data_IF_569719476251
#
_entry.id   IF_569719476251
#
_cell.length_a   1.000
_cell.length_b   1.000
_cell.length_c   1.000
_cell.angle_alpha   90.00
_cell.angle_beta   90.00
_cell.angle_gamma   90.00
#
_symmetry.space_group_name_H-M   'P 1'
#
loop_
_entity.id
_entity.type
_entity.pdbx_description
1 polymer ?
#
# COMPACT_ATOMS: atom_id res chain seq x y z
N UNK A 1 -4.09 -31.76 13.23
CA UNK A 1 -5.33 -30.81 13.77
C UNK A 1 -4.60 -29.99 15.18
N UNK A 2 -5.40 -28.98 15.29
CA UNK A 2 -4.91 -28.37 16.46
C UNK A 2 -5.06 -29.02 17.48
N UNK A 3 -4.34 -29.59 18.48
CA UNK A 3 -4.77 -30.47 19.69
C UNK A 3 -4.30 -30.04 20.85
N UNK A 4 -4.07 -28.99 21.07
CA UNK A 4 -3.88 -27.87 22.13
C UNK A 4 -4.83 -26.64 22.53
N UNK A 5 -5.48 -27.11 23.31
CA UNK A 5 -6.32 -25.25 23.66
C UNK A 5 -5.37 -23.94 22.89
N UNK A 6 -4.65 -23.58 23.27
CA UNK A 6 -3.49 -22.75 23.17
C UNK A 6 -3.59 -22.34 21.38
N UNK A 7 -3.48 -24.03 20.59
CA UNK A 7 -3.03 -23.92 19.31
C UNK A 7 -4.35 -23.73 18.52
N UNK A 8 -5.60 -24.35 18.97
CA UNK A 8 -6.58 -23.59 18.62
C UNK A 8 -6.94 -22.20 18.57
N UNK A 9 -6.74 -21.58 19.60
CA UNK A 9 -6.81 -20.19 20.02
C UNK A 9 -5.56 -19.17 19.10
N UNK A 10 -4.64 -19.76 18.72
CA UNK A 10 -3.16 -19.27 17.73
C UNK A 10 -4.05 -19.45 16.28
N UNK A 11 -4.69 -20.29 16.12
CA UNK A 11 -5.41 -20.48 14.50
C UNK A 11 -6.41 -19.50 14.25
N UNK A 12 -6.97 -19.36 15.27
CA UNK A 12 -8.00 -18.03 14.79
C UNK A 12 -7.73 -16.90 15.17
N UNK A 13 -6.88 -16.42 16.40
CA UNK A 13 -5.99 -15.05 15.89
C UNK A 13 -5.61 -14.81 14.89
N UNK A 14 -4.80 -15.97 14.71
CA UNK A 14 -3.66 -15.92 13.20
C UNK A 14 -4.58 -15.59 11.79
N UNK A 15 -6.11 -16.10 11.67
CA UNK A 15 -7.20 -15.92 10.28
C UNK A 15 -7.21 -14.78 10.63
N UNK A 16 -7.64 -14.09 11.76
CA UNK A 16 -8.21 -13.15 12.14
C UNK A 16 -7.26 -12.31 11.81
N UNK A 17 -6.16 -12.13 12.31
CA UNK A 17 -4.97 -11.00 11.62
C UNK A 17 -4.26 -11.38 9.84
N UNK A 18 -4.71 -12.40 9.45
CA UNK A 18 -4.18 -12.78 8.16
C UNK A 18 -5.15 -11.86 7.42
N UNK A 19 -6.24 -11.75 7.65
CA UNK A 19 -7.30 -10.69 6.70
C UNK A 19 -6.88 -8.93 6.81
N UNK A 20 -7.07 -8.81 8.27
CA UNK A 20 -6.82 -8.05 8.44
C UNK A 20 -5.53 -7.33 7.48
N UNK A 21 -4.33 -7.94 7.53
CA UNK A 21 -3.32 -7.35 7.05
C UNK A 21 -3.11 -7.95 5.52
N UNK A 22 -4.14 -8.57 4.89
CA UNK A 22 -4.20 -8.78 3.50
C UNK A 22 -4.64 -7.53 3.15
N UNK A 23 -6.10 -7.04 3.75
CA UNK A 23 -6.85 -5.84 2.99
C UNK A 23 -5.39 -4.65 2.79
N UNK A 24 -4.73 -4.44 4.10
CA UNK A 24 -3.90 -3.24 3.80
C UNK A 24 -3.01 -3.87 2.87
N UNK A 25 -2.41 -4.83 2.37
CA UNK A 25 -1.01 -5.52 1.83
C UNK A 25 -1.95 -5.17 0.03
N UNK A 26 -2.96 -5.58 -0.16
CA UNK A 26 -3.83 -5.44 -1.51
C UNK A 26 -4.10 -4.24 -1.85
N UNK A 27 -5.11 -3.15 -0.86
CA UNK A 27 -5.37 -2.23 -0.79
C UNK A 27 -4.19 -1.29 -1.43
N UNK A 28 -2.70 -1.64 -0.83
CA UNK A 28 -1.71 -0.93 -1.10
C UNK A 28 -0.99 -0.98 -2.82
N UNK A 29 -0.94 -2.66 -2.69
CA UNK A 29 -0.28 -2.71 -4.21
C UNK A 29 -1.45 -2.43 -5.53
N UNK A 30 -2.95 -2.33 -4.96
CA UNK A 30 -4.14 -2.32 -5.96
C UNK A 30 -3.20 -0.07 -6.50
N UNK A 31 -3.55 0.41 -5.74
CA UNK A 31 -2.92 1.90 -5.44
C UNK A 31 -1.90 1.78 -6.11
N UNK A 32 -0.57 1.33 -5.94
CA UNK A 32 0.66 1.33 -6.63
C UNK A 32 0.16 1.37 -8.15
N UNK A 33 -0.47 0.25 -8.09
CA UNK A 33 -0.49 -0.49 -9.63
C UNK A 33 -1.62 0.84 -10.50
N UNK A 34 -2.51 1.35 -9.74
CA UNK A 34 -2.75 1.95 -10.54
C UNK A 34 -2.35 3.98 -10.82
N UNK A 35 -1.03 3.98 -9.80
CA UNK A 35 -0.32 4.67 -9.54
C UNK A 35 0.29 4.70 -10.95
N UNK A 36 1.18 3.53 -11.34
CA UNK A 36 1.65 3.62 -12.51
C UNK A 36 1.56 3.89 -13.64
N UNK A 37 -0.29 3.42 -14.05
CA UNK A 37 -0.78 3.05 -15.37
C UNK A 37 -1.24 4.35 -15.44
N UNK A 38 -1.37 5.39 -14.17
CA UNK A 38 -1.87 6.91 -14.46
C UNK A 38 -0.30 7.73 -14.59
N UNK A 39 0.57 7.53 -14.58
CA UNK A 39 1.94 8.09 -14.60
C UNK A 39 2.42 8.04 -16.05
N UNK A 40 2.03 6.68 -16.57
CA UNK A 40 2.31 6.41 -17.66
C UNK A 40 1.84 7.26 -18.80
N UNK A 41 0.04 7.62 -18.47
CA UNK A 41 -1.02 8.57 -19.25
C UNK A 41 -0.52 9.63 -19.36
N UNK A 42 0.07 10.53 -17.78
CA UNK A 42 0.47 11.88 -17.83
C UNK A 42 1.81 12.19 -18.49
N UNK A 43 2.80 11.00 -18.82
CA UNK A 43 4.29 11.23 -19.64
C UNK A 43 4.03 11.44 -20.97
N UNK A 44 2.62 11.08 -21.27
CA UNK A 44 1.99 11.37 -22.74
C UNK A 44 1.44 12.22 -22.76
N UNK A 45 0.10 12.79 -21.56
CA UNK A 45 -0.62 13.70 -21.92
C UNK A 45 -0.14 15.23 -21.66
N UNK A 46 0.83 14.94 -20.33
CA UNK A 46 1.16 15.96 -19.52
C UNK A 46 0.55 17.18 -19.24
N UNK A 47 -0.89 16.89 -19.12
CA UNK A 47 -2.14 18.08 -18.51
C UNK A 47 -2.09 18.09 -17.36
N UNK A 48 -1.98 19.57 -16.91
CA UNK A 48 -2.57 19.60 -14.94
C UNK A 48 -3.65 18.68 -14.73
N UNK A 49 -4.44 18.55 -15.02
CA UNK A 49 -5.69 17.44 -14.68
C UNK A 49 -4.86 16.06 -14.17
N UNK A 50 -4.13 15.43 -15.19
CA UNK A 50 -3.75 14.06 -14.78
C UNK A 50 -2.64 14.21 -14.32
N UNK A 51 -1.70 15.17 -13.78
CA UNK A 51 -1.29 15.59 -13.06
C UNK A 51 -1.22 15.33 -11.61
N UNK A 52 -2.45 15.97 -11.25
CA UNK A 52 -3.41 15.94 -10.17
C UNK A 52 -4.19 14.65 -9.65
N UNK A 53 -4.22 14.00 -10.91
CA UNK A 53 -5.13 12.28 -10.54
C UNK A 53 -4.02 11.21 -10.20
N UNK A 54 -2.48 11.89 -10.78
CA UNK A 54 -1.24 10.87 -10.17
C UNK A 54 -1.17 11.25 -8.77
N UNK A 55 -1.10 12.95 -8.59
CA UNK A 55 -0.72 13.05 -7.20
C UNK A 55 -1.54 12.66 -5.97
N UNK A 56 -3.35 12.68 -6.08
CA UNK A 56 -4.25 12.11 -5.19
C UNK A 56 -4.16 10.51 -4.99
N UNK A 57 -3.81 9.64 -6.04
CA UNK A 57 -3.37 8.71 -5.81
C UNK A 57 -1.83 8.36 -5.70
N UNK A 58 -1.25 9.23 -5.44
CA UNK A 58 0.14 9.23 -4.39
C UNK A 58 -0.06 9.62 -2.93
N UNK A 59 -1.15 10.51 -2.52
CA UNK A 59 -1.38 10.67 -1.07
C UNK A 59 -2.54 9.64 -0.72
N UNK A 60 -3.21 9.24 -1.46
CA UNK A 60 -3.76 8.05 -0.99
C UNK A 60 -2.97 7.02 -0.73
N UNK A 61 -1.61 6.80 -1.43
CA UNK A 61 -0.69 5.80 -0.79
C UNK A 61 -0.32 6.11 0.33
N UNK A 62 0.31 7.11 0.68
CA UNK A 62 0.50 7.70 2.09
C UNK A 62 -0.25 7.21 3.14
N UNK A 63 -1.20 7.41 2.72
CA UNK A 63 -2.91 7.64 4.19
C UNK A 63 -2.52 6.13 3.77
N UNK A 64 -3.13 5.36 3.22
CA UNK A 64 -2.96 3.65 3.71
C UNK A 64 -1.45 3.21 4.46
N UNK A 65 -0.64 3.63 3.83
CA UNK A 65 0.43 3.33 3.97
C UNK A 65 0.91 3.24 5.91
N UNK A 66 0.60 4.94 5.77
CA UNK A 66 0.58 5.19 7.37
C UNK A 66 -0.11 4.52 8.10
N UNK A 67 -1.11 4.47 8.09
CA UNK A 67 -2.05 4.32 8.72
C UNK A 67 -1.70 2.42 9.02
N UNK A 68 -0.93 1.72 8.02
CA UNK A 68 -0.92 0.39 8.14
C UNK A 68 0.29 0.50 8.98
N UNK A 69 1.24 1.16 8.51
CA UNK A 69 2.51 1.23 10.03
C UNK A 69 2.33 1.92 11.39
N UNK A 70 1.33 2.41 11.51
CA UNK A 70 0.61 2.48 12.79
C UNK A 70 0.16 1.54 13.20
N UNK A 71 -0.58 0.71 12.65
CA UNK A 71 -0.94 -0.76 13.00
C UNK A 71 0.44 -1.86 12.97
N UNK A 72 1.29 -1.81 13.10
CA UNK A 72 2.31 -2.79 12.93
C UNK A 72 2.41 -3.58 11.75
N UNK A 73 1.27 -3.08 10.36
CA UNK A 73 1.13 -4.34 9.20
C UNK A 73 2.27 -3.99 8.15
N UNK A 74 3.23 -2.45 8.03
CA UNK A 74 4.49 -2.62 7.66
C UNK A 74 5.45 -2.15 8.65
N UNK A 75 6.19 -2.46 8.52
CA UNK A 75 7.63 -2.04 9.10
C UNK A 75 7.91 -0.47 8.36
N UNK A 76 8.47 0.36 9.34
CA UNK A 76 8.54 1.57 8.80
C UNK A 76 9.71 1.48 7.99
N UNK A 77 10.89 1.05 7.92
CA UNK A 77 11.43 0.97 6.85
C UNK A 77 11.35 0.54 5.43
N UNK A 78 10.49 -0.50 5.47
CA UNK A 78 9.65 -0.72 4.25
C UNK A 78 8.77 0.05 3.53
N UNK A 79 7.64 0.66 4.37
CA UNK A 79 7.14 1.88 4.00
C UNK A 79 7.88 3.10 3.52
N UNK A 80 9.05 3.45 4.70
CA UNK A 80 9.80 4.86 3.62
C UNK A 80 10.56 4.42 2.24
N UNK A 81 11.19 3.09 1.97
CA UNK A 81 11.49 2.93 1.22
C UNK A 81 10.39 2.80 -0.32
N UNK A 82 9.51 1.91 0.19
CA UNK A 82 7.85 2.44 -1.00
C UNK A 82 7.75 4.12 -1.65
N UNK A 83 7.61 4.94 -0.34
CA UNK A 83 7.35 6.10 -0.53
C UNK A 83 8.33 6.95 -1.31
N UNK A 84 9.72 6.86 -0.77
CA UNK A 84 11.00 7.16 -1.53
C UNK A 84 11.19 7.09 -3.23
N UNK A 85 10.57 5.76 -3.36
CA UNK A 85 10.55 5.03 -5.09
C UNK A 85 9.65 5.61 -5.66
N UNK A 86 8.37 5.51 -5.19
CA UNK A 86 7.44 6.44 -5.71
C UNK A 86 7.80 8.08 -6.45
N UNK A 87 8.07 8.30 -5.57
CA UNK A 87 8.23 10.12 -5.46
C UNK A 87 9.51 10.08 -6.79
N UNK A 88 10.74 9.35 -6.52
CA UNK A 88 11.34 8.78 -7.38
C UNK A 88 10.95 8.75 -8.96
N UNK A 89 9.70 8.09 -8.97
CA UNK A 89 9.27 7.59 -10.37
C UNK A 89 8.17 9.06 -10.64
N UNK A 90 7.55 9.34 -10.00
CA UNK A 90 6.56 10.56 -10.20
C UNK A 90 8.14 11.69 -10.77
N UNK A 91 8.71 12.22 -9.88
CA UNK A 91 9.80 13.38 -10.37
C UNK A 91 10.60 12.85 -12.27
N UNK A 92 10.97 12.27 -12.14
CA UNK A 92 11.76 11.32 -13.19
C UNK A 92 10.56 11.36 -14.26
N UNK A 93 9.67 11.71 -14.07
CA UNK A 93 8.35 11.54 -15.29
C UNK A 93 7.94 12.84 -15.77
#
# INVERSE_FOLDING_TARGET
MANNKSAKKRIEINKRNRLRNKYYKTSVRTLIKLFFANLEIYKTSQTVEDKKKVQDILNSVYSLMDKGTKKNIFHKNLAARKKAKLVASFKAS
#
